data_IF_870222008001
#
_entry.id   IF_870222008001
#
_cell.length_a   1.000
_cell.length_b   1.000
_cell.length_c   1.000
_cell.angle_alpha   90.00
_cell.angle_beta   90.00
_cell.angle_gamma   90.00
#
_symmetry.space_group_name_H-M   'P 1'
#
loop_
_entity.id
_entity.type
_entity.pdbx_description
1 polymer ?
#
# COMPACT_ATOMS: atom_id res chain seq x y z
N UNK A 1 -3.19 -13.33 -23.27
CA UNK A 1 -2.44 -13.34 -22.14
C UNK A 1 -2.93 -12.97 -20.53
N UNK A 2 -3.45 -11.22 -20.95
CA UNK A 2 -3.91 -10.28 -19.60
C UNK A 2 -5.43 -10.72 -19.99
N UNK A 3 -5.99 -11.55 -20.90
CA UNK A 3 -7.70 -11.61 -20.57
C UNK A 3 -7.85 -12.82 -19.76
N UNK A 4 -6.61 -13.84 -19.76
CA UNK A 4 -6.74 -14.83 -19.07
C UNK A 4 -6.11 -14.69 -17.68
N UNK A 5 -5.40 -13.76 -17.65
CA UNK A 5 -5.20 -13.63 -16.18
C UNK A 5 -6.08 -12.53 -15.37
N UNK A 6 -6.79 -11.96 -15.77
CA UNK A 6 -7.90 -11.30 -15.41
C UNK A 6 -9.11 -12.27 -15.20
N UNK A 7 -9.16 -13.14 -16.00
CA UNK A 7 -10.27 -14.50 -15.04
C UNK A 7 -9.93 -14.90 -14.05
N UNK A 8 -8.27 -15.58 -14.26
CA UNK A 8 -7.97 -16.28 -13.16
C UNK A 8 -7.98 -15.93 -11.99
N UNK A 9 -7.62 -14.26 -11.78
CA UNK A 9 -7.63 -13.42 -10.96
C UNK A 9 -8.89 -13.36 -10.13
N UNK A 10 -9.94 -12.85 -11.57
CA UNK A 10 -11.56 -12.92 -10.93
C UNK A 10 -12.12 -14.56 -10.17
N UNK A 11 -11.80 -15.18 -10.35
CA UNK A 11 -11.83 -16.96 -10.28
C UNK A 11 -11.61 -17.64 -8.55
N UNK A 12 -10.22 -16.81 -8.56
CA UNK A 12 -9.13 -16.98 -7.61
C UNK A 12 -8.68 -16.29 -6.67
N UNK A 13 -9.19 -14.93 -6.30
CA UNK A 13 -8.51 -13.93 -5.45
C UNK A 13 -9.82 -13.32 -5.04
N UNK A 14 -9.48 -12.96 -3.73
CA UNK A 14 -11.27 -12.02 -2.63
C UNK A 14 -10.39 -10.98 -3.26
N UNK A 15 -10.80 -10.22 -4.10
CA UNK A 15 -10.57 -9.15 -4.39
C UNK A 15 -11.51 -7.90 -5.65
N UNK A 16 -11.13 -6.52 -5.81
CA UNK A 16 -11.72 -6.14 -6.54
C UNK A 16 -10.93 -6.20 -7.98
N UNK A 17 -10.92 -7.38 -9.30
CA UNK A 17 -9.92 -7.48 -10.24
C UNK A 17 -11.01 -5.78 -11.35
N UNK A 18 -9.91 -5.45 -11.96
CA UNK A 18 -10.22 -3.83 -12.77
C UNK A 18 -9.61 -4.01 -13.94
N UNK A 19 -9.36 -4.68 -15.02
CA UNK A 19 -8.84 -4.57 -16.08
C UNK A 19 -9.63 -3.91 -17.65
N UNK A 20 -10.66 -2.72 -17.07
CA UNK A 20 -11.06 -1.95 -17.38
C UNK A 20 -10.61 -0.65 -18.21
N UNK A 21 -10.87 -0.26 -19.34
CA UNK A 21 -9.85 1.47 -19.44
C UNK A 21 -9.98 2.76 -18.58
N UNK A 22 -11.30 2.31 -17.84
CA UNK A 22 -11.38 3.60 -17.16
C UNK A 22 -10.60 3.61 -15.82
N UNK A 23 -10.36 2.11 -15.09
CA UNK A 23 -9.65 2.26 -14.27
C UNK A 23 -8.47 1.92 -14.20
N UNK A 24 -7.90 1.59 -15.24
CA UNK A 24 -6.36 1.29 -15.67
C UNK A 24 -5.98 3.07 -16.30
N UNK A 25 -7.07 3.97 -16.88
CA UNK A 25 -6.13 4.95 -16.74
C UNK A 25 -6.73 6.03 -15.35
N UNK A 26 -7.20 5.33 -14.67
CA UNK A 26 -7.20 6.06 -13.10
C UNK A 26 -6.03 5.90 -12.32
N UNK A 27 -5.47 4.71 -12.69
CA UNK A 27 -4.40 4.55 -11.61
C UNK A 27 -3.15 4.38 -12.66
N UNK A 28 -3.26 5.23 -13.81
CA UNK A 28 -2.09 5.70 -14.49
C UNK A 28 -0.75 6.53 -13.91
N UNK A 29 -1.36 7.47 -13.16
CA UNK A 29 -0.93 8.27 -12.61
C UNK A 29 -0.95 8.27 -10.96
N UNK A 30 -0.22 9.12 -10.31
CA UNK A 30 0.11 9.40 -8.79
C UNK A 30 0.25 11.13 -8.58
N UNK A 31 0.78 11.72 -7.99
CA UNK A 31 1.40 12.72 -7.93
C UNK A 31 2.55 13.39 -8.01
N UNK A 32 3.24 12.53 -9.08
CA UNK A 32 4.59 12.79 -9.58
C UNK A 32 4.18 13.33 -11.27
N UNK A 33 5.16 13.44 -12.03
CA UNK A 33 4.42 14.20 -13.30
C UNK A 33 4.53 12.54 -14.24
N UNK A 34 5.00 11.62 -14.04
CA UNK A 34 5.05 10.31 -14.71
C UNK A 34 3.32 9.94 -14.86
N UNK A 35 3.22 9.26 -16.25
CA UNK A 35 1.67 8.76 -16.60
C UNK A 35 2.42 7.51 -17.30
N UNK A 36 2.06 6.37 -16.55
CA UNK A 36 2.03 4.54 -17.28
C UNK A 36 0.82 4.25 -16.73
N UNK A 37 -0.02 3.68 -17.82
CA UNK A 37 -0.96 2.84 -17.72
C UNK A 37 -0.64 1.53 -17.33
N UNK A 38 -1.40 1.00 -16.31
CA UNK A 38 -0.93 -0.26 -16.16
C UNK A 38 -1.86 -1.42 -16.77
N UNK A 39 -1.37 -2.62 -16.76
CA UNK A 39 -1.65 -3.83 -16.93
C UNK A 39 -3.12 -3.98 -16.76
N UNK A 40 -3.54 -3.84 -15.18
CA UNK A 40 -4.52 -4.52 -14.66
C UNK A 40 -4.13 -3.67 -13.03
N UNK A 41 -5.31 -3.48 -12.51
CA UNK A 41 -5.76 -3.10 -10.82
C UNK A 41 -6.14 -3.86 -10.18
N UNK A 42 -5.73 -4.37 -8.75
CA UNK A 42 -6.06 -5.46 -8.31
C UNK A 42 -6.66 -4.81 -6.56
N UNK A 43 -7.61 -5.02 -6.09
CA UNK A 43 -7.87 -4.38 -4.77
C UNK A 43 -8.59 -4.93 -3.39
N UNK A 44 -7.29 -5.86 -3.01
CA UNK A 44 -7.32 -6.84 -2.24
C UNK A 44 -8.34 -6.99 -0.88
N UNK A 45 -9.13 -7.54 -0.81
CA UNK A 45 -10.26 -7.47 0.61
C UNK A 45 -9.05 -8.37 1.81
N UNK A 46 -8.28 -9.10 1.71
CA UNK A 46 -7.52 -9.78 2.88
C UNK A 46 -6.01 -9.82 2.68
N UNK A 47 -5.16 -10.32 3.57
CA UNK A 47 -4.01 -10.60 3.25
C UNK A 47 -3.63 -11.66 2.24
N UNK A 48 -4.26 -12.54 2.71
CA UNK A 48 -4.67 -13.84 1.98
C UNK A 48 -4.63 -13.08 0.43
N UNK A 49 -5.40 -12.80 0.19
CA UNK A 49 -5.68 -12.45 -1.35
C UNK A 49 -4.30 -11.67 -1.82
N UNK A 50 -3.73 -10.83 -1.02
CA UNK A 50 -2.62 -10.15 -1.60
C UNK A 50 -1.38 -11.29 -2.46
N UNK A 51 -1.33 -12.20 -0.98
CA UNK A 51 -0.89 -13.45 -1.27
C UNK A 51 -0.82 -14.25 -2.50
N UNK A 52 -2.24 -14.16 -2.53
CA UNK A 52 -2.75 -15.57 -3.80
C UNK A 52 -2.95 -14.28 -5.18
N UNK A 53 -2.79 -12.94 -5.11
CA UNK A 53 -2.65 -12.32 -6.40
C UNK A 53 -1.16 -11.98 -7.01
N UNK A 54 -0.21 -11.82 -5.64
CA UNK A 54 1.37 -12.06 -6.05
C UNK A 54 1.86 -13.22 -7.05
N UNK A 55 1.43 -14.34 -6.41
CA UNK A 55 1.68 -15.67 -7.04
C UNK A 55 0.72 -15.48 -8.31
N UNK A 56 0.17 -15.49 -9.13
CA UNK A 56 -0.36 -15.25 -10.35
C UNK A 56 -0.34 -14.64 -10.91
N UNK A 57 -0.01 -13.23 -10.27
CA UNK A 57 0.75 -12.23 -11.35
C UNK A 57 1.83 -12.67 -11.69
N UNK A 58 2.69 -13.25 -11.28
CA UNK A 58 4.06 -13.63 -11.48
C UNK A 58 4.63 -14.96 -12.36
N UNK A 59 3.50 -15.84 -11.72
CA UNK A 59 3.39 -16.75 -12.60
C UNK A 59 2.67 -16.86 -13.92
N UNK A 60 2.10 -15.34 -14.69
CA UNK A 60 1.58 -14.90 -15.74
C UNK A 60 3.15 -13.84 -16.42
N UNK A 61 3.87 -14.08 -15.71
CA UNK A 61 4.96 -13.01 -16.01
C UNK A 61 4.80 -11.59 -16.12
N UNK A 62 4.19 -11.23 -15.30
CA UNK A 62 3.43 -9.90 -15.35
C UNK A 62 4.58 -9.36 -14.43
N UNK A 63 4.57 -8.31 -14.16
CA UNK A 63 5.42 -6.72 -13.53
C UNK A 63 4.09 -6.89 -12.56
N UNK A 64 4.62 -6.42 -11.00
CA UNK A 64 4.02 -5.72 -9.84
C UNK A 64 3.93 -4.50 -9.48
N UNK A 65 3.35 -3.66 -9.43
CA UNK A 65 3.67 -2.18 -8.19
C UNK A 65 2.50 -2.36 -7.31
N UNK A 66 2.97 -2.23 -5.93
CA UNK A 66 1.83 -2.03 -4.82
C UNK A 66 2.00 -0.56 -4.92
N UNK A 67 0.37 -0.14 -4.54
CA UNK A 67 0.28 1.48 -4.50
C UNK A 67 -0.62 1.55 -2.86
N UNK A 68 -0.57 2.32 -2.61
CA UNK A 68 -1.31 2.85 -1.12
C UNK A 68 -2.16 4.42 -2.13
N UNK A 69 -2.13 5.41 -1.63
CA UNK A 69 -3.11 6.76 -1.80
C UNK A 69 -2.63 7.25 -3.58
N UNK A 70 -1.15 6.73 -3.76
CA UNK A 70 -0.41 7.41 -4.87
C UNK A 70 0.36 8.94 -4.42
N UNK A 71 0.72 9.03 -3.49
CA UNK A 71 0.85 10.71 -2.90
C UNK A 71 2.92 10.78 -3.40
N UNK A 72 3.35 9.66 -3.67
CA UNK A 72 4.56 9.68 -4.66
C UNK A 72 5.07 10.92 -5.25
N UNK A 73 5.96 11.60 -5.05
CA UNK A 73 6.08 12.48 -5.98
C UNK A 73 7.48 12.17 -7.25
N UNK A 74 7.67 10.60 -7.01
CA UNK A 74 9.02 10.31 -8.15
C UNK A 74 8.21 9.11 -9.26
N UNK A 75 7.11 9.21 -8.86
CA UNK A 75 6.60 8.02 -9.65
C UNK A 75 6.85 6.38 -9.39
N UNK A 76 7.00 6.18 -7.96
CA UNK A 76 7.13 4.88 -7.48
C UNK A 76 6.01 3.89 -7.91
N UNK A 77 4.69 4.68 -8.02
CA UNK A 77 3.58 4.11 -7.67
C UNK A 77 2.42 3.93 -9.29
N UNK A 78 3.46 4.55 -10.32
CA UNK A 78 2.97 4.14 -12.06
C UNK A 78 3.87 3.09 -12.35
N UNK A 79 3.17 2.13 -13.38
CA UNK A 79 4.33 1.40 -14.22
C UNK A 79 3.50 0.55 -15.42
N UNK A 80 4.09 -0.07 -15.71
CA UNK A 80 3.69 -1.25 -16.75
C UNK A 80 3.89 -2.38 -16.22
N UNK A 81 3.00 -2.33 -15.55
CA UNK A 81 2.23 -3.41 -13.83
C UNK A 81 0.85 -4.11 -14.24
N UNK A 82 0.88 -4.68 -12.98
CA UNK A 82 -0.68 -5.42 -11.96
C UNK A 82 -0.23 -4.23 -11.15
N UNK A 83 -1.31 -3.31 -10.87
CA UNK A 83 -1.30 -2.45 -9.71
C UNK A 83 -1.84 -2.75 -9.19
N UNK A 84 -1.19 -3.54 -7.14
CA UNK A 84 -2.15 -3.77 -6.16
C UNK A 84 -2.80 -3.15 -5.09
N UNK A 85 -3.94 -2.08 -5.13
CA UNK A 85 -3.48 -1.56 -4.33
C UNK A 85 -4.53 -1.89 -3.04
N UNK A 86 -3.49 -1.38 -1.62
CA UNK A 86 -3.78 -1.79 -0.66
C UNK A 86 -4.63 -0.69 0.65
N UNK A 87 -5.06 0.66 -0.23
CA UNK A 87 -5.45 1.54 0.64
C UNK A 87 -7.02 1.36 0.80
N UNK A 88 -8.24 0.92 0.21
CA UNK A 88 -9.50 0.42 0.63
C UNK A 88 -10.06 -0.66 1.49
N UNK A 89 -9.35 -1.50 1.09
CA UNK A 89 -9.66 -2.80 2.18
C UNK A 89 -8.86 -3.12 3.45
N UNK A 90 -7.64 -2.96 3.34
CA UNK A 90 -6.32 -3.39 4.14
C UNK A 90 -6.23 -2.07 4.91
N UNK A 91 -7.12 -1.30 5.82
CA UNK A 91 -7.16 0.36 6.45
C UNK A 91 -7.10 -0.07 7.79
N UNK A 92 -7.13 -1.54 8.56
CA UNK A 92 -7.30 -1.32 9.76
C UNK A 92 -6.06 -1.36 10.79
N UNK A 93 -6.92 -0.34 11.72
CA UNK A 93 -5.53 -0.57 12.98
C UNK A 93 -6.01 -1.92 13.69
N UNK A 94 -4.87 -2.81 13.67
CA UNK A 94 -5.33 -4.11 14.80
C UNK A 94 -5.32 -3.74 15.92
N UNK A 95 -4.02 -3.37 16.40
CA UNK A 95 -4.33 -2.85 18.01
C UNK A 95 -3.29 -1.74 17.66
N UNK A 96 -3.20 -0.92 19.50
CA UNK A 96 -2.47 -0.26 19.65
C UNK A 96 -2.31 -0.94 21.58
N UNK A 97 -0.89 -1.17 21.66
CA UNK A 97 -0.55 -1.38 23.30
C UNK A 97 0.44 0.03 23.75
N UNK A 98 -0.70 0.65 24.37
CA UNK A 98 0.24 1.81 24.83
C UNK A 98 1.37 1.91 25.91
N UNK A 99 1.82 0.62 26.81
CA UNK A 99 2.37 0.37 27.23
C UNK A 99 4.15 -0.33 26.80
N UNK A 100 3.52 -0.71 25.48
CA UNK A 100 4.93 -1.30 24.43
C UNK A 100 5.42 0.17 23.40
N UNK A 101 3.96 1.19 23.53
CA UNK A 101 4.15 1.84 22.49
C UNK A 101 4.56 1.55 21.15
N UNK A 102 3.63 0.40 21.00
CA UNK A 102 3.32 -0.10 19.50
C UNK A 102 2.25 -0.01 18.81
N UNK A 103 1.89 -0.15 17.62
CA UNK A 103 0.38 -0.30 16.52
C UNK A 103 0.61 -1.35 15.90
N UNK A 104 -0.05 -2.57 15.98
CA UNK A 104 -0.04 -3.68 14.80
C UNK A 104 -1.36 -2.54 13.68
N UNK A 105 -0.50 -2.99 12.23
CA UNK A 105 -1.42 -1.90 11.52
C UNK A 105 -1.74 -2.51 10.27
N UNK A 106 -2.74 -2.54 9.52
CA UNK A 106 -2.62 -3.42 7.65
C UNK A 106 -2.04 -1.91 7.10
N UNK A 107 -1.45 -2.25 5.86
CA UNK A 107 -0.87 -1.15 5.08
C UNK A 107 -1.52 -0.12 4.61
N UNK A 108 -2.57 0.14 4.37
CA UNK A 108 -3.60 1.18 3.84
C UNK A 108 -3.80 1.83 4.91
N UNK A 109 -3.66 2.12 6.10
CA UNK A 109 -3.87 2.90 7.18
C UNK A 109 -3.37 4.02 7.12
N UNK A 110 -3.91 5.14 7.03
CA UNK A 110 -3.72 6.36 7.04
C UNK A 110 -3.16 7.12 8.09
N UNK A 111 -1.85 7.83 8.00
CA UNK A 111 -1.07 8.32 9.09
C UNK A 111 -1.88 9.21 9.66
N UNK A 112 -2.89 10.44 9.46
CA UNK A 112 -3.87 10.61 10.35
C UNK A 112 -4.81 9.88 11.66
N UNK A 113 -5.42 9.00 10.93
CA UNK A 113 -5.84 8.07 11.76
C UNK A 113 -5.17 7.11 12.23
N UNK A 114 -3.80 6.65 12.09
CA UNK A 114 -3.51 6.28 13.41
C UNK A 114 -2.73 6.38 14.79
N UNK A 115 -2.52 8.56 14.17
CA UNK A 115 -2.39 9.57 15.39
C UNK A 115 -3.39 9.87 16.14
N UNK A 116 -4.59 9.71 15.74
CA UNK A 116 -6.14 10.14 15.99
C UNK A 116 -6.12 9.11 17.05
N UNK A 117 -6.31 8.01 16.62
CA UNK A 117 -6.37 6.83 17.42
C UNK A 117 -4.74 6.30 18.87
N UNK A 118 -3.85 6.82 18.60
CA UNK A 118 -2.68 6.79 19.11
C UNK A 118 -2.66 7.87 20.45
N UNK A 119 -3.71 9.35 20.07
CA UNK A 119 -3.74 10.75 20.99
C UNK A 119 -4.58 9.94 22.32
N UNK A 120 -5.47 8.79 21.88
CA UNK A 120 -5.99 8.53 23.16
C UNK A 120 -4.95 8.21 24.16
N UNK A 121 -3.67 7.83 23.82
CA UNK A 121 -2.74 7.48 24.93
C UNK A 121 -1.55 8.13 24.86
N UNK A 122 -1.99 9.60 24.60
CA UNK A 122 -0.74 10.56 24.68
C UNK A 122 0.22 9.69 23.89
N UNK A 123 0.15 9.00 22.75
CA UNK A 123 1.24 8.80 21.44
C UNK A 123 0.84 9.14 20.04
N UNK A 124 1.93 9.68 19.60
CA UNK A 124 1.76 9.65 18.08
C UNK A 124 3.18 9.01 17.21
N UNK A 125 2.38 8.85 15.64
CA UNK A 125 3.45 8.51 14.99
C UNK A 125 4.86 9.37 14.77
N UNK A 126 6.04 9.54 14.94
CA UNK A 126 6.87 10.44 14.74
C UNK A 126 7.07 11.17 13.45
N UNK A 127 7.12 10.15 12.33
CA UNK A 127 7.80 11.07 10.94
C UNK A 127 6.42 11.93 10.55
N UNK A 128 6.15 12.93 9.91
CA UNK A 128 5.24 14.00 10.05
C UNK A 128 5.19 14.60 8.60
N UNK A 129 4.97 13.02 7.56
CA UNK A 129 4.65 13.97 6.24
C UNK A 129 3.56 15.23 5.98
N UNK A 130 4.09 15.68 4.94
CA UNK A 130 3.16 16.44 4.20
C UNK A 130 1.39 16.33 3.88
N UNK A 131 1.67 14.76 3.60
CA UNK A 131 0.42 14.17 3.06
C UNK A 131 -0.63 13.31 4.22
N UNK A 132 -0.43 13.62 5.67
CA UNK A 132 -0.66 12.95 6.59
C UNK A 132 -1.85 12.49 6.70
N UNK A 133 -2.69 13.62 5.81
CA UNK A 133 -4.59 12.74 5.95
C UNK A 133 -4.59 11.80 4.61
N UNK A 134 -3.88 11.16 4.15
CA UNK A 134 -4.21 10.55 2.83
C UNK A 134 -2.81 9.52 3.10
N UNK A 135 -1.81 10.23 3.16
CA UNK A 135 -0.68 9.05 3.04
C UNK A 135 -0.41 7.59 3.99
N UNK A 136 -0.67 6.54 3.14
CA UNK A 136 -0.91 5.18 3.79
C UNK A 136 0.64 4.56 4.65
N UNK A 137 0.55 4.05 5.37
CA UNK A 137 1.74 3.49 6.42
C UNK A 137 2.53 2.47 5.69
N UNK A 138 1.87 1.11 4.74
CA UNK A 138 3.08 0.70 3.79
C UNK A 138 3.32 1.51 2.52
N UNK A 139 2.56 2.65 2.16
CA UNK A 139 3.29 3.37 1.36
C UNK A 139 4.76 4.23 2.29
N UNK A 140 4.96 4.83 2.94
CA UNK A 140 5.99 5.46 3.74
C UNK A 140 6.55 4.74 4.38
N UNK A 141 6.49 3.29 4.55
CA UNK A 141 7.34 1.98 4.72
C UNK A 141 8.06 1.94 3.61
N UNK A 142 7.43 1.70 2.63
CA UNK A 142 8.33 1.68 0.98
C UNK A 142 9.35 2.53 0.46
N UNK A 143 9.44 3.83 0.82
CA UNK A 143 9.35 5.19 0.82
C UNK A 143 10.79 5.44 1.69
N UNK A 144 10.39 4.85 2.63
CA UNK A 144 10.97 5.81 4.01
C UNK A 144 11.23 6.67 4.13
N UNK A 145 9.18 7.52 4.03
CA UNK A 145 8.95 8.71 4.61
C UNK A 145 9.50 9.22 5.61
N UNK A 146 9.80 10.55 5.44
CA UNK A 146 10.40 11.47 6.10
C UNK A 146 9.60 12.78 6.26
N UNK A 147 9.61 13.61 7.33
CA UNK A 147 8.57 14.62 7.20
C UNK A 147 10.01 16.13 8.22
N UNK A 148 9.64 17.10 7.78
CA UNK A 148 10.73 18.45 8.92
C UNK A 148 10.72 18.00 10.19
N UNK A 149 10.00 17.43 10.54
CA UNK A 149 10.50 16.94 12.21
C UNK A 149 11.39 15.81 12.37
N UNK A 150 11.64 14.97 11.18
CA UNK A 150 12.20 13.62 11.35
C UNK A 150 13.76 14.05 11.82
N UNK A 151 14.45 15.56 11.92
CA UNK A 151 15.84 15.52 11.80
C UNK A 151 15.89 15.10 13.31
N UNK A 152 14.16 15.17 14.52
CA UNK A 152 14.31 15.06 15.78
C UNK A 152 13.78 13.43 16.12
N UNK A 153 12.94 13.12 14.98
CA UNK A 153 11.51 12.12 15.40
C UNK A 153 12.17 10.73 14.80
N UNK A 154 13.11 11.05 13.30
CA UNK A 154 13.67 9.92 12.94
C UNK A 154 12.75 9.66 11.64
N UNK A 155 12.69 8.71 10.65
CA UNK A 155 12.05 8.13 9.58
C UNK A 155 11.31 7.53 9.85
N UNK A 156 10.74 7.21 8.95
CA UNK A 156 9.87 5.48 8.76
C UNK A 156 10.61 4.40 9.33
N UNK A 157 11.33 4.39 8.89
CA UNK A 157 12.26 2.83 9.21
C UNK A 157 12.79 2.61 10.60
N UNK A 158 12.80 3.84 11.08
CA UNK A 158 12.91 4.05 12.80
C UNK A 158 11.98 3.63 14.04
N UNK A 159 10.71 3.43 12.75
CA UNK A 159 9.86 3.08 14.04
C UNK A 159 9.04 1.60 13.66
N UNK A 160 9.77 1.21 12.28
CA UNK A 160 9.13 0.00 11.87
C UNK A 160 10.18 -1.22 13.25
N UNK A 161 8.88 -2.20 13.54
CA UNK A 161 9.23 -3.06 14.73
C UNK A 161 9.19 -4.64 13.99
N UNK A 162 8.25 -4.49 13.22
CA UNK A 162 8.29 -6.06 12.45
C UNK A 162 7.22 -5.52 11.32
N UNK A 163 7.76 -6.24 9.93
CA UNK A 163 6.83 -6.68 9.12
C UNK A 163 6.60 -7.95 8.83
N UNK A 164 5.01 -8.35 8.16
CA UNK A 164 4.40 -9.19 7.98
C UNK A 164 4.68 -8.54 6.21
N UNK A 165 5.64 -9.52 5.60
CA UNK A 165 5.23 -9.43 4.19
C UNK A 165 4.93 -10.53 3.25
N UNK A 166 4.78 -9.83 1.75
CA UNK A 166 4.61 -10.93 0.86
C UNK A 166 5.80 -10.83 0.04
N UNK A 167 6.67 -11.72 -0.43
CA UNK A 167 7.88 -12.18 -1.28
C UNK A 167 7.20 -12.46 -2.44
N UNK A 168 8.06 -12.33 -3.71
CA UNK A 168 7.79 -11.87 -5.00
C UNK A 168 7.43 -13.25 -5.46
N UNK A 169 7.33 -14.50 -4.96
CA UNK A 169 6.91 -15.87 -5.53
C UNK A 169 5.24 -15.69 -4.59
N UNK A 170 5.07 -14.91 -4.05
CA UNK A 170 3.50 -14.82 -3.59
C UNK A 170 3.97 -15.33 -1.50
N UNK A 171 4.86 -15.78 -1.32
CA UNK A 171 5.39 -16.63 0.08
C UNK A 171 5.29 -15.04 1.05
#
# INVERSE_FOLDING_TARGET
MHDQLERTLTQEVDAEIRFDEASRAIYSTDASIYQIKPVGVIIPRTTEAVSRAVELVVQYGCAIVPRGAGTSLSGQTVGDAVVIDCSKYLNRIVSIDPDRRVAKVQPGVVLDQLNTAAAEFALQFGPDVATSDRANLGGMIGNNSAGSRSIVYGKTIDHVRKLDVVLSDGA
#
